data_IF_633692710300
#
_entry.id   IF_633692710300
#
_cell.length_a   1.000
_cell.length_b   1.000
_cell.length_c   1.000
_cell.angle_alpha   90.00
_cell.angle_beta   90.00
_cell.angle_gamma   90.00
#
_symmetry.space_group_name_H-M   'P 1'
#
loop_
_entity.id
_entity.type
_entity.pdbx_description
1 polymer ?
#
# COMPACT_ATOMS: atom_id res chain seq x y z
N UNK A 1 -5.85 -30.58 17.50
CA UNK A 1 -6.68 -30.56 15.91
C UNK A 1 -6.65 -29.77 15.05
N UNK A 2 -5.34 -29.50 14.02
CA UNK A 2 -5.06 -28.37 13.40
C UNK A 2 -5.94 -28.23 12.03
N UNK A 3 -7.34 -27.21 12.40
CA UNK A 3 -7.95 -26.83 11.49
C UNK A 3 -7.60 -26.23 10.24
N UNK A 4 -7.51 -27.11 9.48
CA UNK A 4 -6.78 -26.41 7.93
C UNK A 4 -7.55 -25.31 7.47
N UNK A 5 -7.45 -24.55 7.29
CA UNK A 5 -8.18 -22.76 6.80
C UNK A 5 -9.20 -23.37 5.69
N UNK A 6 -10.45 -23.12 5.73
CA UNK A 6 -11.51 -23.96 4.49
C UNK A 6 -11.04 -23.05 3.45
N UNK A 7 -9.75 -22.70 2.62
CA UNK A 7 -9.71 -22.14 1.62
C UNK A 7 -8.38 -22.87 1.00
N UNK A 8 -8.18 -23.34 1.53
CA UNK A 8 -6.59 -24.05 1.80
C UNK A 8 -6.84 -26.08 1.99
N UNK A 9 -7.20 -26.14 0.81
CA UNK A 9 -7.33 -27.81 0.68
C UNK A 9 -5.88 -28.36 0.28
N UNK A 10 -5.24 -28.82 1.57
CA UNK A 10 -3.43 -29.77 1.68
C UNK A 10 -3.99 -31.14 1.45
N UNK A 11 -4.33 -31.70 -0.07
CA UNK A 11 -4.65 -32.84 -0.59
C UNK A 11 -3.15 -33.41 -0.36
N UNK A 12 -2.22 -33.06 -0.24
CA UNK A 12 -1.14 -33.74 0.46
C UNK A 12 0.15 -33.23 0.55
N UNK A 13 0.84 -33.31 1.79
CA UNK A 13 1.89 -32.79 2.88
C UNK A 13 1.70 -32.08 3.61
N UNK A 14 2.02 -32.02 5.15
CA UNK A 14 2.24 -30.84 5.96
C UNK A 14 3.04 -30.00 5.95
N UNK A 15 2.97 -29.24 5.38
CA UNK A 15 3.84 -27.78 4.92
C UNK A 15 2.82 -26.93 6.06
N UNK A 16 2.90 -25.99 7.18
CA UNK A 16 2.21 -25.15 7.52
C UNK A 16 2.09 -24.31 6.85
N UNK A 17 0.76 -23.70 6.75
CA UNK A 17 0.15 -22.80 5.79
C UNK A 17 1.03 -21.47 5.21
N UNK A 18 1.37 -22.03 3.75
CA UNK A 18 2.27 -21.16 2.59
C UNK A 18 1.83 -19.65 2.93
N UNK A 19 0.82 -19.29 2.96
CA UNK A 19 0.28 -17.85 2.85
C UNK A 19 0.78 -16.79 3.78
N UNK A 20 0.95 -17.32 4.80
CA UNK A 20 1.62 -16.24 6.02
C UNK A 20 2.90 -15.79 5.46
N UNK A 21 3.76 -16.93 5.05
CA UNK A 21 5.42 -16.74 4.78
C UNK A 21 5.25 -15.72 3.50
N UNK A 22 4.65 -15.64 2.41
CA UNK A 22 4.04 -15.05 1.17
C UNK A 22 3.74 -13.83 1.99
N UNK A 23 2.85 -13.66 2.93
CA UNK A 23 2.70 -12.22 3.46
C UNK A 23 3.94 -11.62 4.07
N UNK A 24 4.33 -12.11 5.23
CA UNK A 24 5.95 -11.71 5.74
C UNK A 24 7.04 -11.57 4.28
N UNK A 25 6.95 -12.00 3.70
CA UNK A 25 7.88 -11.56 2.09
C UNK A 25 7.46 -10.63 1.16
N UNK A 26 5.57 -10.35 1.11
CA UNK A 26 5.78 -9.31 0.36
C UNK A 26 5.37 -8.18 0.94
N UNK A 27 4.27 -7.85 2.01
CA UNK A 27 4.05 -6.79 2.41
C UNK A 27 5.09 -5.85 3.10
N UNK A 28 6.61 -6.39 3.52
CA UNK A 28 7.72 -5.50 3.73
C UNK A 28 8.04 -4.73 2.42
N UNK A 29 8.44 -5.77 1.13
CA UNK A 29 8.54 -5.03 0.38
C UNK A 29 7.63 -3.82 -0.54
N UNK A 30 6.56 -3.87 0.23
CA UNK A 30 5.17 -3.00 -0.83
C UNK A 30 5.64 -1.97 0.44
N UNK A 31 5.66 -2.11 1.80
CA UNK A 31 5.61 -0.93 2.53
C UNK A 31 6.95 -0.19 1.82
N UNK A 32 7.98 -0.44 2.16
CA UNK A 32 9.10 0.04 1.59
C UNK A 32 9.24 0.66 0.27
N UNK A 33 8.63 -0.11 -0.40
CA UNK A 33 8.08 0.94 -1.99
C UNK A 33 7.24 1.86 -1.92
N UNK A 34 6.35 2.04 -0.91
CA UNK A 34 5.30 2.79 -0.48
C UNK A 34 5.76 4.06 0.51
N UNK A 35 7.28 3.73 1.29
CA UNK A 35 7.70 5.25 1.86
C UNK A 35 8.68 6.02 0.58
N UNK A 36 9.11 4.76 0.04
CA UNK A 36 10.16 5.17 -1.33
C UNK A 36 9.50 6.30 -1.76
N UNK A 37 7.73 5.83 -2.32
CA UNK A 37 7.57 6.67 -3.19
C UNK A 37 6.84 8.28 -2.67
N UNK A 38 6.53 8.11 -1.59
CA UNK A 38 6.11 9.37 -0.93
C UNK A 38 7.41 9.93 -0.69
N UNK A 39 8.52 9.81 -0.19
CA UNK A 39 9.69 10.53 -0.09
C UNK A 39 10.25 10.87 -1.75
N UNK A 40 9.81 10.27 -2.64
CA UNK A 40 10.46 10.88 -3.45
C UNK A 40 9.05 11.92 -4.27
N UNK A 41 8.13 12.04 -3.84
CA UNK A 41 7.08 12.65 -3.74
C UNK A 41 7.20 13.84 -3.21
N UNK A 42 7.78 14.11 -1.86
CA UNK A 42 8.28 14.91 -1.27
C UNK A 42 9.38 15.72 -1.83
N UNK A 43 10.59 14.67 -2.58
CA UNK A 43 11.55 15.34 -2.50
C UNK A 43 11.50 16.35 -4.10
N UNK A 44 10.55 15.96 -5.21
CA UNK A 44 9.91 16.08 -5.82
C UNK A 44 8.88 17.59 -5.75
N UNK A 45 8.05 17.54 -4.47
CA UNK A 45 7.15 19.04 -4.25
C UNK A 45 8.07 20.30 -3.90
N UNK A 46 8.53 21.16 -4.94
CA UNK A 46 9.29 22.38 -4.76
C UNK A 46 8.52 23.59 -5.90
N UNK A 47 8.50 24.53 -5.32
CA UNK A 47 8.18 25.40 -6.69
C UNK A 47 6.81 25.43 -7.29
N UNK A 48 6.86 25.92 -8.72
CA UNK A 48 5.17 25.38 -9.26
C UNK A 48 4.46 24.83 -9.17
N UNK A 49 5.17 23.37 -9.68
CA UNK A 49 4.78 21.88 -9.01
C UNK A 49 3.73 21.97 -7.72
N UNK A 50 4.85 22.62 -6.30
CA UNK A 50 3.95 22.78 -5.12
C UNK A 50 2.96 23.38 -5.06
N UNK A 51 2.80 24.66 -6.06
CA UNK A 51 1.61 25.95 -6.12
C UNK A 51 0.49 25.24 -6.45
N UNK A 52 0.70 24.27 -8.09
CA UNK A 52 -0.18 23.32 -8.84
C UNK A 52 -1.25 22.53 -7.78
N UNK A 53 -0.43 22.08 -7.14
CA UNK A 53 -0.81 20.89 -5.84
C UNK A 53 -1.73 21.48 -4.59
N UNK A 54 -1.16 22.79 -3.92
CA UNK A 54 -1.93 23.55 -3.25
C UNK A 54 -2.93 24.70 -3.62
N UNK A 55 -3.34 24.62 -5.11
CA UNK A 55 -3.82 25.82 -5.49
C UNK A 55 -5.62 25.54 -5.25
N UNK A 56 -6.32 24.25 -4.49
CA UNK A 56 -7.63 23.65 -4.49
C UNK A 56 -7.58 23.90 -3.09
N UNK A 57 -7.21 24.91 -1.92
CA UNK A 57 -7.94 24.75 -0.57
C UNK A 57 -7.65 23.72 0.19
N UNK A 58 -8.84 23.26 0.86
CA UNK A 58 -9.39 22.25 1.95
C UNK A 58 -9.26 20.67 1.20
N UNK A 59 -9.14 20.50 0.03
CA UNK A 59 -9.06 19.29 -0.80
C UNK A 59 -7.93 19.40 -1.61
N UNK A 60 -6.28 20.08 -1.20
CA UNK A 60 -5.16 19.51 -1.93
C UNK A 60 -4.87 18.39 -2.38
N UNK A 61 -4.34 18.24 -3.55
CA UNK A 61 -4.01 16.87 -4.15
C UNK A 61 -3.31 16.48 -3.44
N UNK A 62 -1.70 17.62 -3.04
CA UNK A 62 -0.70 16.55 -2.02
C UNK A 62 -1.61 15.92 -0.92
N UNK A 63 -2.57 16.43 0.00
CA UNK A 63 -3.20 15.69 1.36
C UNK A 63 -3.89 14.41 0.33
N UNK A 64 -4.29 14.35 -0.50
CA UNK A 64 -4.93 13.68 -0.93
C UNK A 64 -3.85 12.30 -1.25
N UNK A 65 -3.18 12.57 -1.99
CA UNK A 65 -1.96 11.50 -2.39
C UNK A 65 -1.20 11.13 -0.95
N UNK A 66 -0.89 11.60 -0.03
CA UNK A 66 -0.45 11.75 1.34
C UNK A 66 -1.34 10.85 2.53
N UNK A 67 -2.54 10.70 1.92
CA UNK A 67 -3.42 10.22 2.67
C UNK A 67 -3.75 8.63 2.28
N UNK A 68 -3.88 8.63 0.93
CA UNK A 68 -3.56 7.02 0.41
C UNK A 68 -2.78 6.65 0.75
N UNK A 69 -1.58 7.25 0.33
CA UNK A 69 -0.12 6.17 0.95
C UNK A 69 -0.15 6.07 2.04
N UNK A 70 -0.72 6.83 3.17
CA UNK A 70 -0.85 6.58 4.81
C UNK A 70 -2.21 5.78 4.50
N UNK A 71 -3.10 5.10 4.19
CA UNK A 71 -4.04 4.64 4.44
C UNK A 71 -3.08 3.37 3.56
N UNK A 72 -2.80 3.20 2.68
CA UNK A 72 -2.09 1.85 1.95
C UNK A 72 -0.67 1.22 3.20
N UNK A 73 0.07 2.07 3.71
CA UNK A 73 1.15 1.68 4.77
C UNK A 73 -0.04 1.36 6.01
N UNK A 74 -0.99 1.41 6.26
CA UNK A 74 -2.07 0.94 7.62
C UNK A 74 -2.46 -0.04 7.11
N UNK A 75 -2.95 -0.14 6.23
CA UNK A 75 -3.57 -1.31 5.90
C UNK A 75 -2.57 -2.72 5.62
N UNK A 76 -1.54 -2.41 4.90
CA UNK A 76 -0.04 -3.39 4.74
C UNK A 76 0.39 -3.85 6.40
N UNK A 77 0.66 -2.72 7.13
CA UNK A 77 0.83 -2.94 8.56
C UNK A 77 -0.33 -3.88 9.62
N UNK A 78 -1.57 -3.31 8.84
CA UNK A 78 -2.52 -4.04 9.66
C UNK A 78 -2.77 -5.66 8.88
N UNK A 79 -2.29 -6.11 7.99
CA UNK A 79 -2.34 -7.35 7.18
C UNK A 79 -1.21 -7.66 8.01
N UNK A 80 0.17 -7.61 8.07
CA UNK A 80 1.16 -7.99 8.93
C UNK A 80 1.08 -8.33 10.17
N UNK A 81 0.52 -7.63 11.70
CA UNK A 81 -0.38 -7.72 12.67
C UNK A 81 -1.28 -9.03 12.36
N UNK A 82 -1.85 -9.39 11.83
CA UNK A 82 -3.28 -10.30 11.53
C UNK A 82 -2.47 -11.29 11.11
N UNK A 83 -1.60 -11.43 10.36
CA UNK A 83 -0.28 -12.60 9.67
C UNK A 83 0.16 -13.21 10.91
N UNK A 84 0.76 -12.12 11.43
CA UNK A 84 1.33 -13.02 13.06
C UNK A 84 0.24 -13.06 14.47
N UNK A 85 -0.84 -12.31 14.31
CA UNK A 85 -1.90 -12.71 15.39
C UNK A 85 -2.63 -14.60 14.85
N UNK A 86 -2.42 -15.00 13.57
CA UNK A 86 -2.77 -16.26 12.92
C UNK A 86 -1.78 -17.37 13.32
N UNK A 87 -0.84 -16.81 13.26
CA UNK A 87 0.66 -17.83 14.02
C UNK A 87 0.65 -18.02 15.12
N UNK A 88 0.06 -16.97 15.92
CA UNK A 88 -0.04 -17.02 17.84
C UNK A 88 -1.44 -18.18 17.91
N UNK A 89 -2.36 -17.27 17.09
CA UNK A 89 -3.91 -18.02 17.69
C UNK A 89 -4.79 -19.04 16.21
N UNK A 90 -4.22 -19.93 16.06
CA UNK A 90 -4.52 -21.08 14.61
C UNK A 90 -6.11 -21.27 14.06
N UNK A 91 -7.21 -20.26 14.35
CA UNK A 91 -8.43 -20.50 13.93
C UNK A 91 -8.65 -20.26 12.41
N UNK A 92 -9.49 -20.93 11.93
CA UNK A 92 -10.32 -20.70 10.87
C UNK A 92 -10.90 -19.08 10.51
N UNK A 93 -11.28 -18.16 11.67
CA UNK A 93 -11.61 -16.98 11.82
C UNK A 93 -10.72 -15.74 11.42
N UNK A 94 -9.81 -16.00 12.46
CA UNK A 94 -8.65 -15.58 12.50
C UNK A 94 -7.68 -15.93 11.50
N UNK A 95 -7.84 -16.91 10.51
CA UNK A 95 -6.54 -16.95 9.17
C UNK A 95 -7.81 -16.67 8.15
N UNK A 96 -9.18 -16.37 8.26
CA UNK A 96 -9.93 -15.78 7.41
C UNK A 96 -9.86 -13.76 7.03
N UNK A 97 -9.93 -13.49 7.79
CA UNK A 97 -9.37 -12.20 8.51
C UNK A 97 -8.02 -11.77 7.95
N UNK A 98 -7.66 -12.17 8.15
CA UNK A 98 -6.06 -12.15 8.20
C UNK A 98 -5.57 -12.21 6.30
N UNK A 99 -6.10 -13.30 5.56
CA UNK A 99 -6.09 -13.45 4.26
C UNK A 99 -6.76 -12.60 3.63
N UNK A 100 -7.68 -12.05 4.34
CA UNK A 100 -8.45 -10.59 3.65
C UNK A 100 -8.04 -9.69 3.73
N UNK A 101 -7.76 -9.30 4.87
CA UNK A 101 -6.47 -8.29 4.90
C UNK A 101 -5.24 -8.28 4.32
N UNK A 102 -4.67 -9.51 4.42
CA UNK A 102 -3.66 -9.67 2.83
C UNK A 102 -3.64 -8.49 1.61
N UNK A 103 -5.20 -9.83 0.65
CA UNK A 103 -5.14 -9.93 -0.33
C UNK A 103 -6.26 -7.92 -1.02
N UNK A 104 -6.56 -7.58 0.31
CA UNK A 104 -6.94 -5.98 0.47
C UNK A 104 -5.35 -5.13 0.23
N UNK A 105 -4.73 -5.57 1.08
CA UNK A 105 -3.64 -4.62 0.75
C UNK A 105 -2.55 -4.90 -0.59
N UNK A 106 -3.00 -6.10 -1.55
CA UNK A 106 -2.34 -6.07 -2.34
C UNK A 106 -2.94 -4.64 -3.65
N UNK A 107 -4.47 -5.46 -3.35
CA UNK A 107 -5.32 -4.09 -4.14
C UNK A 107 -4.70 -3.26 -3.77
N UNK A 108 -4.83 -2.30 -2.93
CA UNK A 108 -3.72 -1.24 -2.16
C UNK A 108 -3.30 -0.40 -2.83
N UNK A 109 -2.37 -1.26 -3.24
CA UNK A 109 -0.58 -1.20 -3.68
C UNK A 109 -1.18 -0.39 -5.26
N UNK A 110 -1.90 -1.73 -5.78
CA UNK A 110 -2.30 -1.37 -7.15
C UNK A 110 -2.95 0.58 -7.20
N UNK A 111 -3.78 0.27 -6.41
CA UNK A 111 -4.96 2.06 -5.97
C UNK A 111 -3.46 2.88 -6.31
N UNK A 112 -2.51 2.75 -5.08
CA UNK A 112 -1.40 3.69 -4.84
C UNK A 112 -0.66 3.61 -5.95
N UNK A 113 -0.46 2.76 -6.83
CA UNK A 113 -0.01 3.07 -8.26
C UNK A 113 -0.41 3.75 -9.33
N UNK A 114 -2.11 3.70 -9.34
CA UNK A 114 -2.30 4.26 -10.21
C UNK A 114 -2.45 5.78 -9.49
N UNK A 115 -2.27 6.18 -8.53
CA UNK A 115 -2.33 7.71 -8.12
C UNK A 115 -1.02 8.36 -8.25
N UNK A 116 0.09 7.32 -8.25
CA UNK A 116 1.09 7.93 -9.21
C UNK A 116 1.43 8.41 -10.63
N UNK A 117 0.78 7.88 -11.59
CA UNK A 117 0.17 8.39 -12.30
C UNK A 117 -0.56 9.60 -12.56
N UNK A 118 -1.68 9.86 -11.93
CA UNK A 118 -1.91 11.33 -11.97
C UNK A 118 -1.34 12.73 -11.17
N UNK A 119 -0.09 11.77 -10.25
CA UNK A 119 0.89 13.07 -9.51
C UNK A 119 2.13 12.90 -10.94
N UNK A 120 2.26 11.92 -11.77
CA UNK A 120 3.00 12.54 -13.01
C UNK A 120 2.73 13.10 -13.83
N UNK A 121 1.18 12.99 -14.27
CA UNK A 121 0.55 13.79 -14.95
C UNK A 121 0.39 15.56 -15.24
N UNK A 122 0.37 15.59 -13.65
CA UNK A 122 -0.06 16.93 -13.16
C UNK A 122 1.65 17.35 -13.07
N UNK A 123 2.42 16.71 -12.86
CA UNK A 123 3.70 17.37 -12.60
C UNK A 123 3.97 17.02 -14.17
N UNK A 124 3.98 16.72 -15.37
CA UNK A 124 4.55 17.21 -16.70
C UNK A 124 3.78 18.23 -16.93
N UNK A 125 2.53 18.48 -16.89
CA UNK A 125 1.54 20.17 -17.36
C UNK A 125 1.99 21.14 -16.25
N UNK A 126 2.46 20.74 -15.33
CA UNK A 126 3.26 21.64 -14.39
C UNK A 126 4.68 22.37 -15.08
N UNK A 127 5.49 21.54 -15.98
CA UNK A 127 6.90 21.98 -16.58
C UNK A 127 7.03 22.66 -17.42
N UNK A 128 6.00 22.97 -18.47
CA UNK A 128 6.32 24.37 -19.34
C UNK A 128 6.21 25.67 -18.37
N UNK A 129 5.58 25.34 -17.02
CA UNK A 129 5.13 26.85 -16.97
C UNK A 129 6.36 27.29 -15.40
N UNK A 130 7.70 26.44 -15.39
CA UNK A 130 8.22 26.53 -14.75
C UNK A 130 9.42 27.19 -15.49
N UNK A 131 9.54 27.36 -16.64
CA UNK A 131 10.43 27.26 -17.95
C UNK A 131 10.61 28.89 -17.86
N UNK A 132 9.15 29.37 -18.15
CA UNK A 132 8.58 30.61 -18.85
C UNK A 132 9.16 31.41 -17.39
N UNK A 133 9.25 31.41 -16.13
CA UNK A 133 9.18 31.91 -14.80
C UNK A 133 10.76 32.47 -14.11
N UNK A 134 11.66 31.69 -15.19
CA UNK A 134 13.32 31.86 -15.26
C UNK A 134 13.80 33.13 -16.31
#
# INVERSE_FOLDING_TARGET
MATNSLWYDNGTIRHADEWPSLAFTILPSLTAFSLGAIAIFIALSRGLFLAAIQEGGEKSFFLRVVSAFFHFVLVQISALFASVFYLAYTNNVTSAIAYFLFSYSIFAGLAAAAILVDVAEIKNEADPLDDEDV
#
